data_IF_249566424747
#
_entry.id   IF_249566424747
#
_cell.length_a   1.000
_cell.length_b   1.000
_cell.length_c   1.000
_cell.angle_alpha   90.00
_cell.angle_beta   90.00
_cell.angle_gamma   90.00
#
_symmetry.space_group_name_H-M   'P 1'
#
loop_
_entity.id
_entity.type
_entity.pdbx_description
1 polymer ?
#
# COMPACT_ATOMS: atom_id res chain seq x y z
N UNK A 1 -8.30 35.14 18.35
CA UNK A 1 -8.40 34.11 19.00
C UNK A 1 -7.56 32.84 18.44
N UNK A 2 -6.55 32.34 18.95
CA UNK A 2 -6.09 30.92 18.88
C UNK A 2 -6.02 29.69 19.33
N UNK A 3 -5.84 29.16 18.44
CA UNK A 3 -6.25 27.44 18.84
C UNK A 3 -4.82 26.79 17.87
N UNK A 4 -3.68 26.29 18.54
CA UNK A 4 -2.89 25.00 18.19
C UNK A 4 -3.13 23.76 18.31
N UNK A 5 -3.03 23.04 17.41
CA UNK A 5 -2.92 21.14 17.46
C UNK A 5 -1.78 21.02 16.48
N UNK A 6 -1.80 19.31 16.29
CA UNK A 6 -0.96 18.87 15.86
C UNK A 6 -1.69 17.61 15.10
N UNK A 7 -1.44 17.70 13.94
CA UNK A 7 -2.31 16.76 12.76
C UNK A 7 -0.74 15.79 12.00
N UNK A 8 -1.32 14.33 11.00
CA UNK A 8 -0.08 13.94 10.90
C UNK A 8 -0.68 13.46 9.55
N UNK A 9 0.86 14.00 8.18
CA UNK A 9 0.30 13.93 7.11
C UNK A 9 2.00 12.74 6.39
N UNK A 10 1.39 12.38 5.40
CA UNK A 10 2.18 11.33 4.84
C UNK A 10 2.77 12.04 3.33
N UNK A 11 4.62 11.70 3.22
CA UNK A 11 5.44 11.56 2.16
C UNK A 11 5.64 10.02 1.26
N UNK A 12 4.67 9.67 0.82
CA UNK A 12 4.75 8.36 0.25
C UNK A 12 4.74 7.62 2.18
N UNK A 13 5.11 6.49 2.21
CA UNK A 13 5.49 5.87 3.05
C UNK A 13 5.83 6.69 4.52
N UNK A 14 6.49 7.87 4.21
CA UNK A 14 7.24 8.61 5.82
C UNK A 14 6.10 9.67 6.15
N UNK A 15 5.83 9.41 7.29
CA UNK A 15 4.62 10.47 7.73
C UNK A 15 5.92 11.49 8.74
N UNK A 16 4.94 13.21 8.33
CA UNK A 16 5.29 14.07 9.17
C UNK A 16 4.38 14.85 10.32
N UNK A 17 5.03 15.53 11.24
CA UNK A 17 4.13 16.00 11.41
C UNK A 17 3.46 17.33 10.81
N UNK A 18 2.15 17.87 11.06
CA UNK A 18 1.84 19.33 10.64
C UNK A 18 1.30 19.83 11.80
N UNK A 19 1.42 21.15 11.72
CA UNK A 19 0.72 21.77 12.62
C UNK A 19 0.22 22.86 12.29
N UNK A 20 -1.61 22.67 12.97
CA UNK A 20 -2.67 23.39 12.52
C UNK A 20 -3.07 24.36 13.51
N UNK A 21 -2.89 26.00 13.24
CA UNK A 21 -2.95 26.72 14.01
C UNK A 21 -3.82 27.86 13.15
N UNK A 22 -4.79 27.87 14.16
CA UNK A 22 -6.50 28.19 13.95
C UNK A 22 -6.60 29.92 14.68
N UNK A 23 -6.41 31.03 13.24
CA UNK A 23 -7.19 32.84 14.17
C UNK A 23 -8.11 32.67 13.57
N UNK A 24 -9.13 32.94 14.53
CA UNK A 24 -10.41 33.91 14.47
C UNK A 24 -10.41 35.28 14.60
N UNK A 25 -10.84 35.87 13.45
CA UNK A 25 -10.88 37.52 14.06
C UNK A 25 -11.55 38.03 14.26
N UNK A 26 -12.26 39.69 14.10
CA UNK A 26 -13.44 40.00 13.59
C UNK A 26 -12.79 40.43 12.55
N UNK A 27 -14.53 40.82 11.51
CA UNK A 27 -14.21 41.32 10.18
C UNK A 27 -15.46 40.30 9.41
N UNK A 28 -15.42 40.50 8.37
CA UNK A 28 -16.50 39.80 7.42
C UNK A 28 -15.93 38.87 7.50
N UNK A 29 -17.39 37.40 7.48
CA UNK A 29 -16.78 36.01 6.89
C UNK A 29 -16.15 35.39 6.17
N UNK A 30 -14.87 35.03 6.26
CA UNK A 30 -13.81 34.65 5.28
C UNK A 30 -13.15 33.19 5.74
N UNK A 31 -12.94 32.42 5.12
CA UNK A 31 -12.08 31.21 5.52
C UNK A 31 -10.72 31.61 4.66
N UNK A 32 -9.58 31.34 5.17
CA UNK A 32 -8.09 31.45 4.68
C UNK A 32 -7.43 29.92 4.71
N UNK A 33 -7.40 29.33 3.98
CA UNK A 33 -6.36 28.48 4.39
C UNK A 33 -4.92 28.47 3.74
N UNK A 34 -3.92 28.44 4.73
CA UNK A 34 -2.98 29.01 4.18
C UNK A 34 -1.47 27.52 4.49
N UNK A 35 -0.50 27.11 3.68
CA UNK A 35 0.00 26.50 3.47
C UNK A 35 0.85 25.12 2.67
N UNK A 36 1.00 25.42 1.22
CA UNK A 36 0.46 24.72 0.09
C UNK A 36 -0.24 23.56 0.50
N UNK A 37 -1.49 23.66 0.49
CA UNK A 37 -2.88 22.99 0.34
C UNK A 37 -2.60 22.75 -0.94
N UNK A 38 -3.10 20.89 -1.31
CA UNK A 38 -4.04 20.96 -2.61
C UNK A 38 -5.35 21.33 -2.73
N UNK A 39 -5.46 21.49 -4.12
CA UNK A 39 -7.12 21.97 -4.21
C UNK A 39 -7.88 21.61 -2.82
N UNK A 40 -7.74 19.58 -2.92
CA UNK A 40 -8.79 18.41 -2.19
C UNK A 40 -8.78 19.48 -0.57
N UNK A 41 -7.67 19.93 0.02
CA UNK A 41 -7.58 20.68 1.05
C UNK A 41 -8.12 22.15 0.94
N UNK A 42 -8.58 22.20 0.17
CA UNK A 42 -9.18 23.73 -0.08
C UNK A 42 -10.46 23.59 -0.49
N UNK A 43 -11.34 22.40 -0.82
CA UNK A 43 -12.24 21.83 0.07
C UNK A 43 -13.17 21.42 1.00
N UNK A 44 -12.10 21.49 2.03
CA UNK A 44 -11.88 21.05 2.95
C UNK A 44 -12.87 21.94 3.85
N UNK A 45 -12.95 23.69 3.54
CA UNK A 45 -13.42 24.67 4.25
C UNK A 45 -15.31 24.20 4.07
N UNK A 46 -15.52 23.90 2.79
CA UNK A 46 -16.89 23.20 2.64
C UNK A 46 -17.87 22.34 3.57
N UNK A 47 -16.61 20.97 3.92
CA UNK A 47 -17.12 19.80 4.31
C UNK A 47 -16.71 20.15 5.84
N UNK A 48 -16.12 21.01 6.19
CA UNK A 48 -15.57 21.25 8.22
C UNK A 48 -17.18 22.21 8.47
N UNK A 49 -16.79 23.05 7.44
CA UNK A 49 -18.56 24.08 8.10
C UNK A 49 -19.57 23.31 7.96
N UNK A 50 -20.01 22.41 6.37
CA UNK A 50 -21.31 21.36 6.97
C UNK A 50 -20.82 20.50 8.10
N UNK A 51 -20.00 19.86 8.26
CA UNK A 51 -19.96 18.88 9.67
C UNK A 51 -20.41 19.67 10.92
N UNK A 52 -19.51 20.77 11.21
CA UNK A 52 -19.86 21.20 12.23
C UNK A 52 -20.94 21.73 12.41
N UNK A 53 -21.85 22.43 11.70
CA UNK A 53 -22.82 23.15 11.53
C UNK A 53 -24.23 21.78 11.64
N UNK A 54 -24.10 20.90 11.07
CA UNK A 54 -24.77 19.71 11.18
C UNK A 54 -24.89 18.78 12.49
N UNK A 55 -23.48 19.06 13.15
CA UNK A 55 -23.26 18.54 14.17
C UNK A 55 -23.80 18.60 15.53
N UNK A 56 -24.56 19.92 15.03
CA UNK A 56 -24.87 20.93 16.05
C UNK A 56 -24.07 21.38 16.74
N UNK A 57 -22.90 22.14 16.09
CA UNK A 57 -22.09 23.36 16.94
C UNK A 57 -21.90 24.31 15.76
N UNK A 58 -21.52 25.44 16.67
CA UNK A 58 -21.37 27.14 15.69
C UNK A 58 -20.27 26.94 15.09
N UNK A 59 -20.58 26.94 13.70
CA UNK A 59 -19.63 28.12 12.63
C UNK A 59 -19.36 29.10 13.10
N UNK A 60 -18.35 30.18 13.07
CA UNK A 60 -18.41 31.24 13.56
C UNK A 60 -18.68 32.30 12.17
N UNK A 61 -19.22 33.09 11.80
CA UNK A 61 -19.31 34.15 10.83
C UNK A 61 -18.47 35.40 10.98
N UNK A 62 -17.34 34.78 11.27
CA UNK A 62 -15.96 36.04 11.55
C UNK A 62 -15.12 35.27 10.48
N UNK A 63 -13.75 36.11 10.32
CA UNK A 63 -12.86 35.40 10.07
C UNK A 63 -12.03 34.93 10.25
N UNK A 64 -11.30 33.23 9.42
CA UNK A 64 -10.91 32.47 9.72
C UNK A 64 -10.03 32.15 9.45
N UNK A 65 -8.77 32.17 9.96
CA UNK A 65 -7.17 31.68 9.36
C UNK A 65 -6.96 30.50 9.55
N UNK A 66 -6.52 29.32 8.88
CA UNK A 66 -6.08 27.88 9.23
C UNK A 66 -4.78 28.16 8.35
N UNK A 67 -4.09 27.82 9.45
CA UNK A 67 -2.08 27.68 9.02
C UNK A 67 -2.16 26.13 9.17
N UNK A 68 -1.23 25.82 7.77
CA UNK A 68 -0.53 24.34 7.52
C UNK A 68 0.43 24.48 7.96
N UNK A 69 1.58 24.51 8.69
CA UNK A 69 3.07 24.32 8.80
C UNK A 69 2.86 22.95 9.14
N UNK A 70 4.72 22.71 7.83
CA UNK A 70 5.77 22.91 7.80
C UNK A 70 5.30 23.90 6.34
N UNK A 71 5.74 24.91 6.17
CA UNK A 71 4.92 25.47 4.59
C UNK A 71 5.68 25.18 3.59
N UNK A 72 6.50 24.59 3.52
CA UNK A 72 7.42 24.00 2.75
C UNK A 72 6.93 22.43 1.75
N UNK A 73 6.10 21.54 2.61
CA UNK A 73 5.89 20.57 2.79
C UNK A 73 3.92 20.71 2.13
N UNK A 74 3.86 20.30 0.73
CA UNK A 74 2.69 19.79 0.40
C UNK A 74 1.72 19.03 1.41
N UNK A 75 0.35 19.30 1.36
CA UNK A 75 -0.53 18.93 2.40
C UNK A 75 -1.31 18.35 1.05
N UNK A 76 -1.65 17.29 1.19
CA UNK A 76 -2.33 16.57 0.30
C UNK A 76 -3.72 15.55 1.13
N UNK A 77 -5.02 15.40 0.53
CA UNK A 77 -6.00 14.34 1.41
C UNK A 77 -7.15 14.87 1.82
N UNK A 78 -7.88 14.12 2.50
CA UNK A 78 -8.74 14.70 3.38
C UNK A 78 -8.73 14.63 5.09
N UNK A 79 -7.19 14.07 5.24
CA UNK A 79 -7.50 13.84 6.59
C UNK A 79 -6.83 15.06 7.62
N UNK A 80 -6.87 15.79 6.75
CA UNK A 80 -6.66 17.39 7.92
C UNK A 80 -8.61 17.36 8.34
N UNK A 81 -9.76 17.25 7.80
CA UNK A 81 -10.56 17.67 8.36
C UNK A 81 -10.59 17.67 10.09
N UNK A 82 -10.70 16.64 10.24
CA UNK A 82 -10.79 16.73 11.83
C UNK A 82 -9.74 17.54 12.37
N UNK A 83 -9.02 17.82 12.27
CA UNK A 83 -7.84 18.35 13.16
C UNK A 83 -8.10 20.03 12.70
N UNK A 84 -8.44 20.63 11.28
CA UNK A 84 -9.27 21.91 10.84
C UNK A 84 -10.66 21.97 12.34
N UNK A 85 -11.27 21.00 12.27
CA UNK A 85 -12.78 21.22 12.70
C UNK A 85 -11.75 21.78 14.30
N UNK A 86 -11.52 21.23 15.13
CA UNK A 86 -11.10 21.10 16.40
C UNK A 86 -10.61 22.10 16.81
N UNK A 87 -9.68 22.71 15.66
CA UNK A 87 -8.67 24.06 16.12
C UNK A 87 -10.16 24.83 15.58
N UNK A 88 -11.10 24.87 15.24
CA UNK A 88 -12.02 25.78 15.21
C UNK A 88 -13.17 25.65 16.49
N UNK A 89 -13.45 24.57 16.42
CA UNK A 89 -14.18 24.20 17.80
C UNK A 89 -13.60 24.94 19.33
N UNK A 90 -12.03 24.86 19.50
CA UNK A 90 -10.94 25.24 20.55
C UNK A 90 -11.08 26.85 20.08
N UNK A 91 -10.92 27.41 18.83
CA UNK A 91 -10.64 28.75 18.84
C UNK A 91 -12.33 29.84 19.08
N UNK A 92 -13.10 29.06 19.42
CA UNK A 92 -14.18 29.27 19.17
C UNK A 92 -14.61 29.20 20.85
N UNK A 93 -14.12 28.12 21.37
CA UNK A 93 -14.00 28.04 22.83
C UNK A 93 -15.27 27.19 23.15
N UNK A 94 -15.40 26.26 22.09
CA UNK A 94 -16.47 25.51 22.56
C UNK A 94 -16.33 23.93 22.51
N UNK A 95 -14.82 23.61 22.79
CA UNK A 95 -14.12 22.26 23.65
C UNK A 95 -12.63 23.44 24.37
N UNK A 96 -12.35 23.27 25.31
CA UNK A 96 -11.47 23.30 26.29
C UNK A 96 -10.31 23.34 25.51
N UNK A 97 -9.13 24.45 24.49
CA UNK A 97 -7.74 24.41 24.47
C UNK A 97 -7.08 23.23 24.78
N UNK A 98 -6.89 23.28 26.11
CA UNK A 98 -5.79 22.58 26.65
C UNK A 98 -6.45 20.97 25.93
N UNK A 99 -7.37 20.48 26.15
CA UNK A 99 -7.78 19.05 26.06
C UNK A 99 -7.52 18.77 24.58
N UNK A 100 -6.61 19.39 23.68
CA UNK A 100 -5.69 19.12 22.11
C UNK A 100 -4.55 18.87 22.52
N UNK A 101 -3.92 19.21 23.72
CA UNK A 101 -2.42 19.19 23.88
C UNK A 101 -2.13 17.17 24.18
N UNK A 102 -1.25 16.80 23.55
CA UNK A 102 -0.66 15.55 23.28
C UNK A 102 -1.53 14.70 22.85
N UNK A 103 -2.14 15.14 21.49
CA UNK A 103 -3.30 14.25 20.73
C UNK A 103 -2.85 15.09 18.83
N UNK A 104 -3.18 13.63 18.32
CA UNK A 104 -2.75 14.02 16.81
C UNK A 104 -4.01 13.54 16.37
N UNK A 105 -4.74 14.15 15.34
CA UNK A 105 -6.15 14.19 14.60
C UNK A 105 -5.79 13.94 14.00
N UNK A 106 -6.33 13.34 12.89
CA UNK A 106 -6.36 12.64 11.62
C UNK A 106 -7.58 12.12 11.48
N UNK A 107 -8.14 12.46 10.29
CA UNK A 107 -9.86 11.76 9.74
C UNK A 107 -10.13 12.57 8.76
N UNK A 108 -11.23 12.37 7.67
CA UNK A 108 -11.70 12.86 6.88
C UNK A 108 -13.27 12.89 7.42
N UNK A 109 -14.02 14.09 7.41
CA UNK A 109 -15.17 14.72 7.52
C UNK A 109 -16.16 14.56 6.54
N UNK A 110 -17.22 13.61 6.51
CA UNK A 110 -18.33 13.93 5.61
C UNK A 110 -19.30 15.47 6.07
N UNK A 111 -19.72 15.66 5.37
CA UNK A 111 -21.06 17.09 5.29
C UNK A 111 -21.93 16.64 6.46
N UNK A 112 -22.23 15.40 6.83
CA UNK A 112 -23.19 15.55 7.89
C UNK A 112 -22.28 15.29 9.68
N UNK A 113 -21.10 15.20 9.38
CA UNK A 113 -19.79 14.90 10.09
C UNK A 113 -19.51 13.15 11.10
N UNK A 114 -19.81 13.11 10.56
CA UNK A 114 -19.12 11.11 10.65
C UNK A 114 -18.06 11.55 9.83
N UNK A 115 -17.08 10.46 10.45
CA UNK A 115 -15.84 10.68 10.52
C UNK A 115 -15.57 9.20 9.32
N UNK A 116 -14.61 9.59 7.85
CA UNK A 116 -14.37 8.72 7.15
C UNK A 116 -13.00 8.51 7.13
N UNK A 117 -12.96 6.97 6.92
CA UNK A 117 -11.55 6.14 7.08
C UNK A 117 -10.46 6.84 6.12
N UNK A 118 -9.63 6.89 6.27
CA UNK A 118 -8.53 7.45 5.37
C UNK A 118 -7.46 6.72 4.92
N UNK A 119 -6.73 6.40 3.72
CA UNK A 119 -5.83 6.15 4.07
C UNK A 119 -4.49 6.31 4.79
N UNK A 120 -3.45 4.94 4.96
CA UNK A 120 -1.63 5.23 5.22
C UNK A 120 -2.12 5.61 6.72
N UNK A 121 -2.70 4.98 7.85
CA UNK A 121 -2.86 5.32 9.04
C UNK A 121 -1.93 4.55 9.87
N UNK A 122 -1.72 3.34 9.07
CA UNK A 122 -0.72 2.40 9.79
C UNK A 122 0.61 3.19 9.76
N UNK A 123 0.93 3.70 8.36
CA UNK A 123 2.27 4.64 8.29
C UNK A 123 2.53 5.90 9.20
N UNK A 124 1.33 6.55 9.51
CA UNK A 124 1.18 7.77 10.29
C UNK A 124 1.19 7.27 12.22
N UNK A 125 0.81 5.78 12.10
CA UNK A 125 1.25 5.32 14.02
C UNK A 125 2.23 4.84 13.83
N UNK A 126 3.01 4.38 12.67
CA UNK A 126 4.29 4.09 13.42
C UNK A 126 5.10 5.26 12.82
N UNK A 127 4.87 6.24 12.37
CA UNK A 127 5.91 7.81 12.57
C UNK A 127 5.67 7.79 14.03
N UNK A 128 4.23 8.39 14.50
CA UNK A 128 4.13 8.65 15.85
C UNK A 128 4.96 7.91 17.28
N UNK A 129 4.97 6.74 16.92
CA UNK A 129 5.28 5.69 17.96
C UNK A 129 6.95 5.58 17.83
N UNK A 130 7.49 5.61 16.90
CA UNK A 130 8.91 6.33 16.68
C UNK A 130 9.66 7.95 17.50
N UNK A 131 8.85 8.67 17.22
CA UNK A 131 8.77 10.15 17.61
C UNK A 131 8.41 9.77 19.13
N UNK A 132 7.53 9.22 19.75
CA UNK A 132 7.16 9.17 21.03
C UNK A 132 8.42 8.38 21.78
N UNK A 133 9.28 7.42 21.34
CA UNK A 133 10.39 6.49 21.89
C UNK A 133 11.44 7.74 21.80
N UNK A 134 11.75 8.25 20.50
CA UNK A 134 13.02 9.52 20.74
C UNK A 134 12.53 10.72 21.81
N UNK A 135 11.38 11.08 22.45
CA UNK A 135 10.70 12.00 22.72
C UNK A 135 10.91 11.20 24.56
N UNK A 136 11.70 9.71 25.03
CA UNK A 136 11.50 9.44 26.11
C UNK A 136 10.09 9.10 26.57
N UNK A 137 9.54 8.36 25.98
CA UNK A 137 8.42 7.79 26.07
C UNK A 137 7.16 8.18 26.34
N UNK A 138 7.23 9.44 25.74
CA UNK A 138 5.74 10.20 25.98
C UNK A 138 4.96 10.00 24.99
N UNK A 139 3.85 9.15 25.27
CA UNK A 139 3.19 8.36 24.22
C UNK A 139 1.72 9.47 23.95
N UNK A 140 1.85 10.15 22.80
CA UNK A 140 0.92 10.79 22.14
C UNK A 140 -0.11 10.13 21.78
N UNK A 141 -1.23 10.31 21.79
CA UNK A 141 -2.66 10.28 21.25
C UNK A 141 -3.24 9.75 20.09
N UNK A 142 -3.35 9.12 19.26
CA UNK A 142 -3.94 9.45 17.58
C UNK A 142 -5.37 9.10 17.91
N UNK A 143 -6.22 10.21 17.31
CA UNK A 143 -7.57 10.22 17.59
C UNK A 143 -7.76 10.16 15.90
N UNK A 144 -8.67 9.55 15.22
CA UNK A 144 -8.85 9.01 14.26
C UNK A 144 -9.94 8.17 14.11
N UNK A 145 -11.03 8.01 12.64
CA UNK A 145 -11.82 7.59 12.41
C UNK A 145 -11.70 5.61 13.17
N UNK A 146 -13.29 5.83 13.45
CA UNK A 146 -12.97 4.21 14.23
C UNK A 146 -12.83 3.06 13.29
N UNK A 147 -13.06 2.88 12.45
CA UNK A 147 -12.97 1.82 10.99
C UNK A 147 -11.08 1.66 10.95
N UNK A 148 -10.54 2.79 11.07
CA UNK A 148 -8.65 2.95 11.08
C UNK A 148 -8.31 2.16 12.44
N UNK A 149 -9.07 2.28 13.26
CA UNK A 149 -8.70 2.51 14.69
C UNK A 149 -7.53 0.94 15.02
N UNK A 150 -7.95 -0.24 13.92
CA UNK A 150 -7.42 -1.74 14.40
C UNK A 150 -6.42 -1.47 13.66
N UNK A 151 -6.28 -0.75 12.43
CA UNK A 151 -4.96 -0.55 11.78
C UNK A 151 -4.01 0.35 12.47
N UNK A 152 -4.43 1.15 12.97
CA UNK A 152 -3.34 2.01 13.77
C UNK A 152 -2.45 1.35 14.76
N UNK A 153 -3.30 0.12 15.09
CA UNK A 153 -2.37 -0.31 16.62
C UNK A 153 -1.79 -1.57 16.29
N UNK A 154 -1.71 -1.83 14.60
CA UNK A 154 -0.50 -2.53 14.15
C UNK A 154 0.73 -2.08 14.03
N UNK A 155 0.79 -1.06 14.18
CA UNK A 155 2.13 0.08 14.45
C UNK A 155 2.71 -0.49 15.75
N UNK A 156 2.13 -1.06 16.82
CA UNK A 156 2.22 -1.69 18.08
C UNK A 156 2.02 -0.86 19.00
N UNK A 157 2.94 0.00 20.27
CA UNK A 157 2.64 0.58 21.32
C UNK A 157 2.11 2.19 20.95
N UNK A 158 1.05 2.61 20.21
CA UNK A 158 0.33 3.81 20.10
C UNK A 158 -1.39 4.17 20.65
N UNK A 159 -1.02 4.78 21.54
CA UNK A 159 -2.64 5.14 22.00
C UNK A 159 -3.07 5.77 21.00
N UNK A 160 -4.15 4.53 20.64
CA UNK A 160 -5.44 4.80 19.69
C UNK A 160 -6.94 5.07 20.25
N UNK A 161 -6.87 6.33 19.66
CA UNK A 161 -9.13 6.32 19.99
C UNK A 161 -9.66 6.35 18.83
N UNK A 162 -10.42 5.56 18.71
CA UNK A 162 -11.22 5.70 17.62
C UNK A 162 -12.32 6.13 17.80
N UNK A 163 -13.08 7.18 16.78
CA UNK A 163 -13.97 7.83 16.88
C UNK A 163 -14.70 8.01 15.70
N UNK A 164 -16.24 8.14 15.68
CA UNK A 164 -17.33 7.82 14.63
C UNK A 164 -17.71 8.89 14.25
N UNK A 165 -17.93 10.26 14.84
CA UNK A 165 -18.62 11.17 14.38
C UNK A 165 -17.76 12.40 15.33
N UNK A 166 -18.08 13.70 14.61
CA UNK A 166 -17.87 15.12 15.42
C UNK A 166 -18.41 14.96 17.04
N UNK A 167 -19.52 15.21 16.95
CA UNK A 167 -20.02 15.15 18.27
C UNK A 167 -19.43 14.14 19.44
N UNK A 168 -19.36 12.85 19.39
CA UNK A 168 -18.74 12.36 19.85
C UNK A 168 -17.06 12.64 20.35
N UNK A 169 -16.14 13.40 19.43
CA UNK A 169 -15.19 14.04 19.31
C UNK A 169 -15.28 15.01 20.07
N UNK A 170 -16.16 15.69 20.54
CA UNK A 170 -15.96 16.83 20.92
C UNK A 170 -16.69 16.82 22.53
N UNK A 171 -17.72 15.60 22.90
CA UNK A 171 -18.22 15.17 24.18
C UNK A 171 -16.78 14.22 24.57
N UNK A 172 -16.34 13.97 23.92
CA UNK A 172 -14.44 12.78 24.56
C UNK A 172 -14.29 14.58 25.06
N UNK A 173 -13.48 15.20 24.37
CA UNK A 173 -12.53 16.73 24.82
C UNK A 173 -13.18 17.16 25.58
N UNK A 174 -14.48 17.29 26.18
CA UNK A 174 -15.10 17.58 27.27
C UNK A 174 -15.01 16.90 28.47
N UNK A 175 -14.57 15.47 28.06
CA UNK A 175 -14.83 14.47 29.40
C UNK A 175 -16.15 13.85 29.59
N UNK A 176 -17.36 14.12 28.81
CA UNK A 176 -18.50 14.00 29.15
C UNK A 176 -18.60 12.39 28.27
N UNK A 177 -17.55 11.77 27.60
CA UNK A 177 -17.49 10.14 27.74
C UNK A 177 -16.01 10.07 27.87
N UNK A 178 -15.80 8.67 27.67
CA UNK A 178 -14.81 8.17 28.12
C UNK A 178 -14.50 7.33 26.47
N UNK A 179 -13.87 7.61 25.38
CA UNK A 179 -13.66 6.65 24.57
C UNK A 179 -12.60 5.25 25.22
N UNK A 180 -12.66 4.52 24.56
CA UNK A 180 -11.71 2.93 25.40
C UNK A 180 -10.66 2.88 24.19
N UNK A 181 -9.54 2.26 24.76
CA UNK A 181 -8.29 2.30 23.90
C UNK A 181 -8.53 1.34 22.94
N UNK A 182 -7.73 1.32 21.86
CA UNK A 182 -8.15 0.71 20.66
C UNK A 182 -7.05 -0.18 20.72
N UNK A 183 -6.53 -1.77 21.32
CA UNK A 183 -5.86 -2.75 20.91
C UNK A 183 -5.94 -3.67 20.27
N UNK A 184 -5.06 -4.32 19.33
CA UNK A 184 -5.14 -5.42 18.64
C UNK A 184 -4.52 -6.10 19.42
N UNK A 185 -5.12 -7.37 19.39
CA UNK A 185 -4.79 -8.82 19.62
C UNK A 185 -4.05 -9.51 18.14
N UNK A 186 -2.63 -8.91 18.68
CA UNK A 186 -1.43 -9.33 17.16
C UNK A 186 -1.99 -10.92 17.28
N UNK A 187 -2.04 -11.79 18.61
CA UNK A 187 -1.75 -13.29 18.71
C UNK A 187 -3.10 -13.86 18.06
N UNK A 188 -4.30 -13.16 18.26
CA UNK A 188 -5.64 -13.55 17.26
C UNK A 188 -5.35 -13.07 16.09
N UNK A 189 -5.10 -12.28 15.91
CA UNK A 189 -4.99 -12.09 13.96
C UNK A 189 -4.08 -12.96 13.22
N UNK A 190 -2.70 -13.33 13.62
CA UNK A 190 -0.91 -14.25 13.45
C UNK A 190 -2.22 -16.01 13.32
N UNK A 191 -2.93 -16.18 14.48
CA UNK A 191 -3.53 -17.56 14.56
C UNK A 191 -5.03 -17.61 14.01
N UNK A 192 -5.64 -16.61 13.72
CA UNK A 192 -6.89 -16.28 12.75
C UNK A 192 -6.35 -16.77 11.23
N UNK A 193 -6.37 -17.77 11.26
CA UNK A 193 -6.08 -18.51 9.45
C UNK A 193 -4.85 -18.11 8.63
N UNK A 194 -4.19 -19.50 8.43
CA UNK A 194 -3.60 -19.90 7.66
C UNK A 194 -4.79 -19.96 6.80
N UNK A 195 -4.80 -19.12 5.74
CA UNK A 195 -6.10 -19.00 4.84
C UNK A 195 -6.27 -20.18 4.24
N UNK A 196 -7.20 -20.82 4.23
CA UNK A 196 -7.74 -22.05 3.80
C UNK A 196 -8.28 -21.33 2.09
N UNK A 197 -7.13 -21.68 0.94
CA UNK A 197 -7.69 -20.55 -0.22
C UNK A 197 -6.17 -20.19 -1.30
N UNK A 198 -4.99 -20.19 -0.49
CA UNK A 198 -3.97 -20.75 -1.92
C UNK A 198 -4.16 -22.19 -2.39
N UNK A 199 -3.61 -21.91 -3.54
CA UNK A 199 -3.69 -22.80 -4.47
C UNK A 199 -2.10 -23.70 -3.95
N UNK A 200 -2.34 -25.03 -4.53
CA UNK A 200 -1.39 -25.71 -3.58
C UNK A 200 -0.55 -26.48 -4.71
N UNK A 201 0.75 -26.60 -4.72
CA UNK A 201 1.72 -27.54 -5.51
C UNK A 201 1.12 -28.77 -5.81
N UNK A 202 0.00 -29.48 -5.26
CA UNK A 202 -0.34 -31.08 -5.07
C UNK A 202 -1.21 -30.68 -6.22
N UNK A 203 -1.60 -29.79 -6.60
CA UNK A 203 -3.14 -29.81 -7.65
C UNK A 203 -2.16 -29.33 -9.47
N UNK A 204 -0.96 -29.48 -8.96
CA UNK A 204 -0.10 -29.82 -10.46
C UNK A 204 0.26 -30.66 -11.11
N UNK A 205 -0.06 -31.20 -12.14
CA UNK A 205 0.16 -32.42 -12.34
C UNK A 205 1.61 -32.84 -13.30
N UNK A 206 2.61 -33.44 -12.91
CA UNK A 206 3.86 -33.43 -13.70
C UNK A 206 4.71 -32.44 -13.38
N UNK A 207 5.30 -31.89 -14.58
CA UNK A 207 6.88 -31.03 -14.80
C UNK A 207 7.74 -30.51 -13.33
N UNK A 208 8.43 -31.85 -13.15
CA UNK A 208 9.04 -32.05 -11.89
C UNK A 208 10.05 -31.09 -12.01
N UNK A 209 10.81 -30.99 -12.78
CA UNK A 209 11.80 -29.78 -13.18
C UNK A 209 11.48 -29.13 -13.33
N UNK A 210 10.28 -28.17 -13.82
CA UNK A 210 9.72 -26.81 -13.26
C UNK A 210 9.45 -26.58 -11.76
N UNK A 211 8.71 -27.71 -11.13
CA UNK A 211 8.71 -27.81 -9.64
C UNK A 211 9.78 -27.25 -8.75
N UNK A 212 10.41 -28.53 -8.83
CA UNK A 212 12.12 -28.29 -8.57
C UNK A 212 12.55 -26.87 -8.35
N UNK A 213 12.59 -26.61 -9.57
CA UNK A 213 13.42 -25.10 -9.93
C UNK A 213 12.67 -24.28 -8.85
N UNK A 214 11.16 -24.12 -8.85
CA UNK A 214 10.58 -23.10 -8.26
C UNK A 214 10.65 -22.94 -7.04
N UNK A 215 10.61 -24.15 -6.28
CA UNK A 215 11.24 -24.54 -4.98
C UNK A 215 12.90 -23.77 -4.67
N UNK A 216 13.51 -24.59 -5.73
CA UNK A 216 14.80 -23.70 -5.40
C UNK A 216 15.04 -22.33 -5.32
N UNK A 217 14.12 -21.51 -6.39
CA UNK A 217 13.89 -20.03 -6.33
C UNK A 217 13.38 -19.25 -5.20
N UNK A 218 12.50 -20.22 -4.63
CA UNK A 218 11.52 -19.96 -3.33
C UNK A 218 12.21 -19.58 -2.48
N UNK A 219 13.27 -21.16 -2.19
CA UNK A 219 13.68 -21.02 -0.87
C UNK A 219 15.24 -20.07 -1.12
N UNK A 220 16.18 -19.62 -2.40
CA UNK A 220 17.04 -18.71 -2.42
C UNK A 220 16.65 -17.57 -2.98
N UNK A 221 15.30 -17.26 -2.96
CA UNK A 221 14.32 -15.74 -3.20
C UNK A 221 15.06 -14.94 -4.69
N UNK A 222 15.43 -16.14 -5.36
CA UNK A 222 15.88 -16.02 -6.54
C UNK A 222 14.60 -15.45 -7.94
N UNK A 223 14.75 -14.80 -8.86
CA UNK A 223 14.04 -14.67 -10.03
C UNK A 223 13.99 -15.49 -10.60
N UNK A 224 12.79 -15.71 -11.59
CA UNK A 224 12.93 -17.18 -12.23
C UNK A 224 12.59 -16.66 -13.63
N UNK A 225 12.43 -17.09 -14.80
CA UNK A 225 11.44 -17.09 -16.22
C UNK A 225 11.17 -18.30 -16.73
N UNK A 226 9.91 -18.91 -16.80
CA UNK A 226 9.49 -20.00 -17.49
C UNK A 226 8.71 -19.86 -18.64
N UNK A 227 10.15 -20.50 -19.60
CA UNK A 227 10.25 -20.33 -20.88
C UNK A 227 9.34 -21.95 -21.60
N UNK A 228 8.13 -21.18 -22.45
CA UNK A 228 7.35 -22.68 -22.78
C UNK A 228 6.26 -22.52 -23.97
N UNK A 229 5.57 -23.86 -24.64
CA UNK A 229 4.59 -23.49 -25.61
C UNK A 229 2.88 -23.36 -24.50
N UNK A 230 2.48 -22.03 -25.33
CA UNK A 230 1.06 -21.79 -24.91
C UNK A 230 0.30 -23.27 -24.16
N UNK A 231 -0.02 -22.86 -23.33
CA UNK A 231 -1.08 -24.17 -21.99
C UNK A 231 -0.36 -24.80 -21.40
N UNK A 232 1.15 -24.93 -21.56
CA UNK A 232 2.13 -25.68 -20.70
C UNK A 232 1.70 -24.91 -18.87
N UNK A 233 1.14 -24.60 -18.51
CA UNK A 233 0.62 -23.92 -16.95
C UNK A 233 1.47 -23.36 -16.36
N UNK A 234 1.91 -22.90 -16.76
CA UNK A 234 3.62 -21.33 -16.78
C UNK A 234 2.62 -20.53 -15.51
N UNK A 235 1.49 -20.03 -15.61
CA UNK A 235 0.61 -19.14 -14.99
C UNK A 235 0.24 -19.97 -13.96
N UNK A 236 -0.34 -21.07 -14.04
CA UNK A 236 -0.97 -22.15 -13.15
C UNK A 236 0.69 -22.39 -12.06
N UNK A 237 1.42 -22.57 -12.42
CA UNK A 237 2.67 -22.46 -11.82
C UNK A 237 3.19 -21.66 -11.30
N UNK A 238 2.97 -20.24 -11.78
CA UNK A 238 3.22 -19.01 -11.01
C UNK A 238 2.51 -18.54 -9.90
N UNK A 239 0.96 -19.01 -10.04
CA UNK A 239 -0.11 -18.17 -8.94
C UNK A 239 0.40 -19.32 -7.60
N UNK A 240 0.97 -20.52 -7.73
CA UNK A 240 1.31 -20.74 -6.32
C UNK A 240 2.24 -21.15 -5.70
N UNK A 241 3.50 -19.75 -6.49
CA UNK A 241 4.79 -19.43 -5.66
C UNK A 241 4.68 -18.71 -4.38
N UNK A 242 3.80 -18.04 -4.06
CA UNK A 242 3.86 -17.46 -2.84
C UNK A 242 3.11 -18.81 -1.82
N UNK A 243 2.85 -20.03 -2.05
CA UNK A 243 2.47 -20.80 -1.02
C UNK A 243 3.18 -21.28 -0.15
N UNK A 244 4.70 -21.91 -1.50
CA UNK A 244 6.09 -22.67 -1.61
C UNK A 244 7.05 -21.64 -0.65
N UNK A 245 6.61 -19.86 -0.72
CA UNK A 245 7.68 -19.00 0.14
C UNK A 245 7.61 -19.33 1.61
N UNK A 246 9.08 -18.93 1.79
CA UNK A 246 8.72 -18.73 3.88
C UNK A 246 7.37 -17.70 4.15
N UNK A 247 6.91 -18.47 5.20
CA UNK A 247 5.80 -17.66 6.01
C UNK A 247 6.91 -16.24 6.21
N UNK A 248 5.98 -15.30 6.37
CA UNK A 248 6.69 -13.79 6.20
C UNK A 248 6.61 -13.71 8.10
N UNK A 249 7.61 -12.92 8.60
CA UNK A 249 7.94 -12.43 9.67
C UNK A 249 6.97 -11.60 10.52
N UNK A 250 6.64 -10.79 11.63
CA UNK A 250 5.86 -9.69 11.77
C UNK A 250 6.47 -8.46 11.43
N UNK A 251 7.74 -8.06 11.30
CA UNK A 251 8.41 -7.10 10.75
C UNK A 251 8.22 -7.19 9.36
N UNK A 252 7.81 -8.15 8.22
CA UNK A 252 7.76 -8.15 7.16
C UNK A 252 6.27 -7.45 6.72
N UNK A 253 5.15 -8.61 7.67
CA UNK A 253 4.10 -8.35 7.85
C UNK A 253 3.51 -6.66 7.76
N UNK A 254 4.64 -6.19 8.54
CA UNK A 254 4.20 -4.79 9.03
C UNK A 254 4.54 -3.87 8.18
N UNK A 255 5.72 -4.36 6.93
CA UNK A 255 6.15 -3.79 6.17
C UNK A 255 5.04 -3.59 4.98
N UNK A 256 4.72 -4.94 4.28
CA UNK A 256 3.80 -4.82 3.30
C UNK A 256 2.74 -4.11 3.68
N UNK A 257 1.91 -4.41 5.04
CA UNK A 257 0.97 -3.60 5.35
C UNK A 257 0.97 -2.10 5.42
N UNK A 258 2.28 -1.77 5.65
CA UNK A 258 2.28 -0.33 5.42
C UNK A 258 2.08 0.21 4.10
N UNK A 259 2.83 -0.30 2.97
CA UNK A 259 2.43 -0.11 1.46
C UNK A 259 0.94 -0.11 1.14
N UNK A 260 0.40 -1.44 1.51
CA UNK A 260 -1.31 -1.39 1.33
C UNK A 260 -2.47 -0.34 1.71
N UNK A 261 -1.44 0.21 2.82
CA UNK A 261 -2.44 1.41 3.59
C UNK A 261 -2.45 2.30 3.10
N UNK A 262 -1.11 3.01 2.45
CA UNK A 262 -1.11 3.94 2.03
C UNK A 262 -1.52 4.03 0.52
N UNK A 263 -2.05 2.69 -0.19
CA UNK A 263 -2.24 2.69 -1.14
C UNK A 263 -3.77 2.49 -0.95
N UNK A 264 -4.44 2.63 0.35
CA UNK A 264 -5.63 2.25 0.39
C UNK A 264 -6.69 1.51 0.19
N UNK A 265 -5.45 -0.10 0.18
CA UNK A 265 -5.98 -1.47 -0.52
C UNK A 265 -6.08 -2.28 0.37
N UNK A 266 -6.20 -2.39 2.43
CA UNK A 266 -6.10 -2.72 3.14
C UNK A 266 -8.49 -3.32 3.29
N UNK A 267 -8.02 -4.41 4.07
CA UNK A 267 -9.32 -5.03 3.64
C UNK A 267 -10.03 -4.37 5.21
N UNK A 268 -11.32 -4.33 5.57
CA UNK A 268 -11.85 -4.00 6.75
C UNK A 268 -11.08 -4.87 7.80
N UNK A 269 -11.82 -6.46 7.63
CA UNK A 269 -11.67 -7.41 8.73
C UNK A 269 -10.11 -8.26 8.36
N UNK A 270 -9.25 -7.71 7.67
CA UNK A 270 -8.18 -8.07 7.63
C UNK A 270 -7.22 -6.94 7.38
N UNK A 271 -6.54 -6.35 9.13
CA UNK A 271 -5.90 -4.89 8.84
C UNK A 271 -4.10 -5.48 8.93
N UNK A 272 -3.87 -6.47 8.87
CA UNK A 272 -2.49 -7.22 8.85
C UNK A 272 -2.20 -7.95 7.52
N UNK A 273 -1.70 -7.83 6.65
CA UNK A 273 -1.67 -8.62 5.42
C UNK A 273 -0.51 -9.73 6.14
N UNK A 274 -0.85 -11.08 6.26
CA UNK A 274 0.39 -12.49 7.30
C UNK A 274 0.58 -12.99 6.19
N UNK A 275 0.21 -12.58 4.34
CA UNK A 275 0.50 -13.84 3.28
C UNK A 275 1.45 -12.90 2.24
N UNK A 276 2.21 -13.18 1.69
CA UNK A 276 3.36 -13.05 0.63
C UNK A 276 2.34 -12.35 -0.58
N UNK A 277 2.33 -10.98 -0.97
CA UNK A 277 1.75 -10.37 -2.09
C UNK A 277 1.82 -11.29 -3.17
N UNK A 278 0.99 -11.40 -4.32
CA UNK A 278 1.11 -11.59 -5.78
C UNK A 278 0.45 -10.73 -6.48
N UNK A 279 1.48 -9.94 -7.49
CA UNK A 279 0.61 -9.15 -8.29
C UNK A 279 0.65 -9.66 -9.89
N UNK A 280 0.33 -9.78 -10.64
CA UNK A 280 0.08 -9.79 -11.86
C UNK A 280 -0.64 -9.02 -12.50
N UNK A 281 0.09 -7.57 -12.97
CA UNK A 281 -0.56 -6.80 -14.20
C UNK A 281 -0.58 -7.49 -15.58
N UNK A 282 -1.53 -6.94 -16.12
CA UNK A 282 -1.61 -6.81 -17.58
C UNK A 282 -0.09 -6.11 -18.49
N UNK A 283 0.27 -6.87 -19.47
CA UNK A 283 1.05 -6.72 -20.29
C UNK A 283 1.09 -4.76 -20.92
N UNK A 284 -0.18 -4.57 -20.99
CA UNK A 284 -1.00 -3.07 -21.20
C UNK A 284 -0.76 -1.92 -19.93
N UNK A 285 -0.04 -2.46 -19.06
CA UNK A 285 -0.12 -1.69 -17.37
C UNK A 285 1.06 -0.59 -18.09
N UNK A 286 1.35 0.61 -17.87
CA UNK A 286 2.01 1.88 -18.43
C UNK A 286 2.77 1.72 -16.66
N UNK A 287 4.09 2.48 -17.25
CA UNK A 287 5.22 2.46 -16.37
C UNK A 287 4.83 2.94 -15.00
N UNK A 288 4.01 4.13 -15.30
CA UNK A 288 3.53 4.63 -13.69
C UNK A 288 3.12 3.50 -13.04
N UNK A 289 1.87 2.73 -13.93
CA UNK A 289 0.92 1.47 -12.89
C UNK A 289 2.45 0.25 -12.44
N UNK A 290 2.98 0.23 -13.45
CA UNK A 290 4.49 -0.77 -12.87
C UNK A 290 5.19 -0.28 -11.47
N UNK A 291 5.61 1.18 -12.13
CA UNK A 291 7.09 1.61 -10.79
C UNK A 291 6.04 2.55 -10.14
N UNK A 292 5.02 2.93 -10.50
CA UNK A 292 4.39 3.88 -9.16
C UNK A 292 4.10 5.13 -9.92
N UNK A 293 3.52 6.47 -9.72
CA UNK A 293 3.33 7.37 -9.74
C UNK A 293 2.15 8.24 -10.36
N UNK A 294 1.85 9.46 -11.28
CA UNK A 294 0.32 9.89 -10.98
C UNK A 294 0.80 11.22 -10.63
N UNK A 295 -0.46 12.37 -10.81
CA UNK A 295 0.02 13.65 -9.84
C UNK A 295 0.22 13.80 -8.46
N UNK A 296 -0.42 12.49 -7.37
CA UNK A 296 -0.21 12.01 -6.34
C UNK A 296 1.28 10.88 -6.39
N UNK A 297 2.64 10.97 -5.74
CA UNK A 297 3.17 9.60 -6.39
C UNK A 297 2.30 8.86 -5.31
N UNK A 298 2.31 7.06 -6.18
CA UNK A 298 1.33 6.45 -5.26
C UNK A 298 2.49 5.27 -5.82
N UNK A 299 2.11 4.01 -4.86
CA UNK A 299 3.01 2.96 -4.93
C UNK A 299 2.55 2.21 -6.19
N UNK A 300 3.31 1.64 -6.75
CA UNK A 300 2.87 1.01 -8.42
C UNK A 300 3.11 -0.71 -7.81
N UNK A 301 2.83 -1.32 -8.96
CA UNK A 301 2.94 -3.13 -8.88
C UNK A 301 4.10 -3.27 -8.31
N UNK A 302 5.69 -2.84 -8.57
CA UNK A 302 6.08 -3.52 -7.74
C UNK A 302 6.36 -3.02 -6.14
N UNK A 303 5.91 -1.89 -5.49
CA UNK A 303 6.01 -1.83 -4.44
C UNK A 303 4.90 -2.55 -3.77
N UNK A 304 3.34 -2.78 -4.39
CA UNK A 304 2.94 -3.53 -4.16
C UNK A 304 3.10 -4.79 -3.95
N UNK A 305 3.62 -5.23 -4.82
CA UNK A 305 4.72 -6.92 -4.66
C UNK A 305 5.52 -6.87 -3.71
N UNK A 306 5.82 -6.01 -3.00
CA UNK A 306 7.03 -5.71 -1.95
C UNK A 306 6.86 -7.10 -0.69
N UNK A 307 7.87 -7.92 -0.67
CA UNK A 307 8.37 -8.81 0.00
C UNK A 307 7.20 -10.42 -0.37
N UNK A 308 6.56 -10.23 -1.56
CA UNK A 308 5.96 -11.32 -2.19
C UNK A 308 6.27 -11.36 -3.51
N UNK A 309 5.65 -11.69 -4.54
CA UNK A 309 5.50 -12.04 -6.27
C UNK A 309 4.82 -10.76 -6.89
N UNK A 310 6.33 -10.35 -8.11
CA UNK A 310 5.47 -10.18 -8.97
C UNK A 310 6.07 -10.78 -10.48
N UNK A 311 4.66 -11.04 -10.81
CA UNK A 311 4.44 -12.38 -12.02
C UNK A 311 4.18 -11.10 -13.54
N UNK A 312 5.13 -11.74 -14.68
CA UNK A 312 4.43 -10.75 -15.44
C UNK A 312 4.46 -11.82 -16.57
N UNK A 313 3.51 -12.07 -16.83
CA UNK A 313 3.03 -12.78 -17.99
C UNK A 313 3.59 -12.21 -19.16
N UNK A 314 3.82 -13.40 -20.26
CA UNK A 314 3.92 -13.16 -21.75
C UNK A 314 4.95 -11.75 -21.97
N UNK A 315 6.11 -11.98 -20.83
CA UNK A 315 7.17 -10.99 -20.62
C UNK A 315 7.94 -9.89 -21.88
N UNK A 316 7.64 -10.59 -23.08
CA UNK A 316 7.64 -9.86 -24.33
C UNK A 316 7.34 -8.70 -24.67
N UNK A 317 6.05 -9.06 -24.19
CA UNK A 317 4.45 -7.92 -24.76
C UNK A 317 4.66 -7.01 -23.81
N UNK A 318 5.57 -6.63 -22.89
CA UNK A 318 5.22 -5.35 -22.15
C UNK A 318 6.22 -4.35 -23.07
N UNK A 319 6.30 -3.14 -22.89
CA UNK A 319 6.68 -1.96 -23.22
C UNK A 319 8.17 -2.09 -22.74
N UNK A 320 9.13 -2.14 -23.46
CA UNK A 320 10.60 -1.44 -23.35
C UNK A 320 11.11 -1.06 -22.18
N UNK A 321 10.36 0.42 -21.87
CA UNK A 321 9.85 0.81 -21.15
C UNK A 321 9.75 0.54 -19.81
N UNK A 322 8.93 -0.13 -19.69
CA UNK A 322 8.29 -1.34 -18.75
C UNK A 322 9.51 -1.82 -17.74
N UNK A 323 9.74 -2.59 -18.63
CA UNK A 323 10.86 -3.81 -18.77
C UNK A 323 12.40 -2.85 -18.21
N UNK A 324 13.05 -1.77 -18.77
CA UNK A 324 13.96 -1.40 -18.32
C UNK A 324 13.95 -1.03 -17.25
N UNK A 325 12.35 -0.16 -16.75
CA UNK A 325 12.26 0.15 -15.36
C UNK A 325 12.41 -0.32 -14.23
N UNK A 326 12.24 -1.63 -14.49
CA UNK A 326 12.00 -2.84 -13.69
C UNK A 326 13.75 -2.89 -12.73
N UNK A 327 14.94 -2.60 -14.01
CA UNK A 327 15.87 -2.48 -13.15
C UNK A 327 16.16 -2.24 -11.51
N UNK A 328 16.17 -0.88 -11.63
CA UNK A 328 16.70 -0.30 -10.30
C UNK A 328 15.45 -1.23 -9.33
N UNK A 329 14.51 -1.33 -9.42
CA UNK A 329 13.71 -2.28 -8.13
C UNK A 329 14.31 -3.23 -8.20
N UNK A 330 14.75 -4.04 -8.68
CA UNK A 330 15.21 -5.85 -8.95
C UNK A 330 16.84 -5.26 -8.48
N UNK A 331 17.00 -4.70 -8.15
CA UNK A 331 18.72 -3.91 -7.70
C UNK A 331 18.57 -3.54 -6.46
N UNK A 332 18.06 -2.34 -6.08
CA UNK A 332 18.18 -1.75 -5.08
C UNK A 332 16.57 -1.76 -4.03
N UNK A 333 15.97 -3.04 -4.82
CA UNK A 333 15.19 -3.18 -3.52
C UNK A 333 13.78 -1.94 -3.47
N UNK A 334 13.96 -0.64 -4.08
CA UNK A 334 13.46 0.32 -3.64
C UNK A 334 12.87 0.92 -4.91
N UNK A 335 12.08 2.17 -5.38
CA UNK A 335 11.87 3.11 -6.21
C UNK A 335 11.53 3.80 -5.77
N UNK A 336 12.40 5.14 -6.50
CA UNK A 336 12.45 6.52 -6.16
C UNK A 336 11.36 7.35 -6.98
N UNK A 337 10.71 7.62 -6.65
CA UNK A 337 9.52 8.57 -7.68
C UNK A 337 9.82 10.18 -6.94
N UNK A 338 10.54 10.56 -8.08
CA UNK A 338 11.06 12.17 -8.33
C UNK A 338 9.83 12.60 -9.52
N UNK A 339 9.12 13.70 -8.56
CA UNK A 339 8.44 15.02 -9.22
C UNK A 339 9.05 16.30 -9.08
N UNK A 340 8.55 17.49 -9.58
CA UNK A 340 9.03 18.63 -9.82
C UNK A 340 9.09 19.04 -8.31
N UNK A 341 8.35 19.20 -7.32
CA UNK A 341 7.90 18.99 -5.79
C UNK A 341 8.26 18.15 -4.76
N UNK A 342 8.68 16.90 -4.80
CA UNK A 342 8.70 15.80 -4.66
C UNK A 342 9.73 14.53 -4.33
N UNK A 343 10.46 14.39 -3.97
CA UNK A 343 11.02 12.56 -4.04
C UNK A 343 10.64 11.73 -2.89
N UNK A 344 10.06 10.96 -3.78
CA UNK A 344 9.23 9.62 -2.41
C UNK A 344 9.66 8.40 -2.68
N UNK A 345 10.04 7.71 -1.99
CA UNK A 345 11.00 5.87 -2.04
C UNK A 345 9.81 5.05 -1.18
N UNK A 346 9.16 4.19 -2.03
CA UNK A 346 8.56 2.93 -1.86
C UNK A 346 9.58 1.56 -1.59
N UNK A 347 9.47 0.99 -0.56
CA UNK A 347 10.32 -0.39 -1.13
C UNK A 347 9.62 -1.15 -2.11
N UNK A 348 10.29 -2.57 -2.37
CA UNK A 348 9.72 -3.08 -3.29
C UNK A 348 11.03 -4.27 -3.71
N UNK A 349 11.19 -5.47 -2.95
CA UNK A 349 11.79 -6.13 -2.84
C UNK A 349 11.18 -7.24 -3.09
N UNK A 350 10.89 -7.48 -4.17
CA UNK A 350 10.03 -8.89 -4.88
C UNK A 350 10.94 -9.55 -5.71
N UNK A 351 9.83 -11.23 -5.34
CA UNK A 351 10.07 -12.03 -6.37
C UNK A 351 9.98 -11.95 -8.00
N UNK A 352 11.02 -11.48 -8.80
CA UNK A 352 10.68 -11.34 -10.36
C UNK A 352 9.92 -13.05 -10.84
N UNK A 353 8.75 -13.64 -11.42
CA UNK A 353 8.65 -14.30 -11.80
C UNK A 353 7.85 -13.81 -13.39
N UNK A 354 8.56 -14.41 -14.41
CA UNK A 354 8.27 -13.81 -15.64
C UNK A 354 7.89 -15.28 -16.67
N UNK A 355 7.07 -15.39 -17.23
CA UNK A 355 6.82 -16.57 -18.41
C UNK A 355 6.94 -15.74 -19.55
N UNK A 356 7.69 -16.66 -20.59
CA UNK A 356 7.36 -16.22 -22.18
C UNK A 356 6.87 -17.40 -23.14
N UNK A 357 6.67 -17.16 -24.23
CA UNK A 357 6.49 -18.04 -25.40
C UNK A 357 8.11 -17.97 -26.13
N UNK A 358 8.58 -19.18 -26.56
CA UNK A 358 9.79 -19.18 -27.40
C UNK A 358 9.82 -18.12 -28.24
N UNK A 359 9.02 -18.11 -28.94
CA UNK A 359 8.43 -17.29 -30.34
C UNK A 359 7.51 -16.71 -30.07
N UNK A 360 7.06 -15.37 -30.83
CA UNK A 360 5.37 -15.17 -31.06
C UNK A 360 4.32 -15.81 -31.34
N UNK A 361 4.77 -17.13 -32.37
CA UNK A 361 3.66 -17.97 -32.32
C UNK A 361 3.56 -19.33 -30.94
N UNK A 362 4.38 -19.27 -30.39
CA UNK A 362 4.22 -20.39 -29.09
C UNK A 362 5.04 -21.96 -29.60
N UNK A 363 5.24 -21.98 -30.64
CA UNK A 363 5.79 -23.69 -31.17
C UNK A 363 7.08 -23.31 -31.91
N UNK A 364 7.91 -23.12 -31.57
CA UNK A 364 9.25 -23.38 -31.81
C UNK A 364 9.71 -23.81 -31.03
N UNK A 365 10.33 -24.91 -31.77
CA UNK A 365 10.67 -26.28 -31.25
C UNK A 365 9.49 -27.54 -30.53
N UNK A 366 8.41 -26.77 -30.99
CA UNK A 366 7.54 -28.06 -30.48
C UNK A 366 7.69 -29.41 -30.87
N UNK A 367 7.67 -30.03 -29.93
CA UNK A 367 7.32 -32.14 -30.96
C UNK A 367 6.38 -31.91 -31.67
N UNK A 368 5.30 -31.68 -31.61
CA UNK A 368 4.14 -32.09 -32.66
C UNK A 368 3.26 -31.06 -33.17
N UNK A 369 3.65 -29.67 -33.29
CA UNK A 369 3.36 -28.50 -34.11
C UNK A 369 4.50 -27.22 -34.22
N UNK A 370 3.89 -26.93 -36.08
CA UNK A 370 5.00 -26.55 -36.61
C UNK A 370 5.11 -24.74 -36.28
N UNK A 371 5.99 -24.51 -36.29
CA UNK A 371 6.10 -22.68 -36.06
C UNK A 371 5.99 -22.26 -37.57
N UNK A 372 5.41 -21.01 -37.04
CA UNK A 372 5.18 -20.12 -38.48
C UNK A 372 5.86 -19.27 -38.70
N UNK A 373 7.08 -18.81 -37.30
CA UNK A 373 7.50 -17.63 -37.81
C UNK A 373 8.82 -17.44 -38.31
N UNK A 374 9.91 -16.62 -38.97
CA UNK A 374 10.87 -16.40 -39.30
C UNK A 374 11.37 -16.58 -38.58
N UNK A 375 13.06 -16.66 -38.55
CA UNK A 375 14.12 -16.72 -37.78
C UNK A 375 14.54 -14.96 -37.74
N UNK A 376 14.02 -14.45 -38.16
CA UNK A 376 14.03 -12.83 -37.98
C UNK A 376 12.84 -12.50 -36.96
N UNK A 377 11.57 -12.94 -37.07
CA UNK A 377 10.64 -12.82 -36.48
C UNK A 377 11.08 -12.82 -34.76
N UNK A 378 11.60 -14.22 -34.78
CA UNK A 378 12.22 -15.54 -33.21
C UNK A 378 13.09 -14.49 -32.57
N UNK A 379 13.84 -13.74 -33.35
CA UNK A 379 15.28 -13.36 -32.92
C UNK A 379 14.61 -11.61 -32.45
N UNK A 380 13.99 -11.13 -33.10
CA UNK A 380 13.05 -10.09 -32.54
C UNK A 380 12.11 -9.67 -31.60
N UNK A 381 11.46 -10.86 -31.20
CA UNK A 381 10.86 -11.55 -30.08
C UNK A 381 11.73 -11.74 -28.80
N UNK A 382 12.82 -12.28 -28.96
CA UNK A 382 14.02 -12.43 -27.92
C UNK A 382 14.61 -11.35 -27.57
N UNK A 383 14.90 -10.27 -28.69
CA UNK A 383 15.45 -9.28 -28.34
C UNK A 383 14.92 -8.26 -27.49
N UNK A 384 13.58 -8.44 -27.48
CA UNK A 384 12.49 -7.36 -26.77
C UNK A 384 12.88 -7.47 -25.13
N UNK A 385 13.07 -8.42 -25.10
CA UNK A 385 13.89 -8.77 -23.38
C UNK A 385 15.04 -8.50 -23.17
N UNK A 386 15.52 -7.30 -22.97
CA UNK A 386 16.83 -6.77 -22.79
C UNK A 386 18.12 -7.97 -22.30
N UNK A 387 19.58 -8.04 -22.78
CA UNK A 387 20.34 -8.24 -21.62
C UNK A 387 20.38 -8.25 -20.79
N UNK A 388 21.10 -7.13 -20.31
CA UNK A 388 20.78 -6.31 -18.88
C UNK A 388 19.57 -7.27 -17.57
N UNK A 389 18.29 -7.14 -18.51
CA UNK A 389 17.28 -7.32 -17.60
C UNK A 389 17.23 -8.69 -17.35
N UNK A 390 17.54 -9.20 -18.56
CA UNK A 390 17.58 -10.86 -18.37
C UNK A 390 19.36 -11.64 -17.66
N UNK A 391 20.23 -10.63 -17.46
CA UNK A 391 21.22 -10.53 -16.29
C UNK A 391 20.88 -11.21 -14.67
N UNK A 392 19.75 -10.63 -14.93
CA UNK A 392 19.28 -9.88 -13.37
C UNK A 392 18.23 -11.26 -13.05
N UNK A 393 17.95 -12.39 -14.19
CA UNK A 393 17.10 -13.43 -13.62
C UNK A 393 17.68 -14.34 -13.64
N UNK A 394 18.08 -15.14 -12.34
CA UNK A 394 18.57 -16.14 -11.84
C UNK A 394 18.43 -17.25 -11.98
N UNK A 395 17.08 -17.54 -12.64
CA UNK A 395 17.20 -19.22 -13.26
C UNK A 395 16.13 -19.05 -14.42
N UNK A 396 16.65 -19.80 -15.59
CA UNK A 396 16.02 -20.01 -16.95
C UNK A 396 15.36 -21.51 -17.14
N UNK A 397 13.86 -21.43 -16.90
CA UNK A 397 13.44 -22.42 -17.20
C UNK A 397 12.90 -23.25 -17.84
N UNK A 398 12.99 -23.92 -18.88
CA UNK A 398 12.49 -24.85 -20.00
C UNK A 398 11.26 -25.34 -19.02
N UNK A 399 10.05 -24.78 -19.55
CA UNK A 399 8.78 -26.17 -19.73
C UNK A 399 7.86 -26.78 -20.60
N UNK A 400 8.41 -27.32 -20.53
CA UNK A 400 8.08 -28.42 -22.03
C UNK A 400 6.60 -29.11 -22.00
N UNK A 401 6.18 -29.25 -23.46
CA UNK A 401 4.44 -29.54 -23.56
C UNK A 401 4.46 -30.76 -22.81
N UNK A 402 3.50 -31.55 -21.90
CA UNK A 402 3.38 -32.40 -21.04
C UNK A 402 2.47 -33.57 -22.47
N UNK A 403 3.11 -34.70 -21.76
CA UNK A 403 2.57 -35.50 -22.93
C UNK A 403 1.29 -36.35 -22.05
N UNK A 404 -0.06 -36.53 -23.06
CA UNK A 404 -0.70 -37.14 -22.11
C UNK A 404 -0.88 -37.55 -21.06
N UNK A 405 0.11 -39.07 -21.30
CA UNK A 405 0.35 -39.87 -20.70
C UNK A 405 1.02 -39.34 -19.30
N UNK A 406 1.29 -38.23 -19.01
CA UNK A 406 2.02 -37.91 -17.80
C UNK A 406 1.53 -37.11 -16.84
N UNK A 407 0.15 -36.81 -17.47
CA UNK A 407 -1.25 -35.96 -16.85
C UNK A 407 -2.06 -37.38 -16.24
N UNK A 408 -1.91 -38.84 -16.91
CA UNK A 408 -2.50 -39.96 -16.28
C UNK A 408 -1.81 -40.65 -14.94
N UNK A 409 -0.71 -40.69 -15.02
CA UNK A 409 -0.01 -41.08 -13.74
C UNK A 409 -0.41 -40.33 -12.42
N UNK A 410 -0.83 -41.73 -11.76
CA UNK A 410 -1.34 -41.52 -10.03
C UNK A 410 -0.21 -41.25 -8.81
N UNK A 411 0.22 -39.95 -9.58
CA UNK A 411 2.00 -39.74 -8.56
C UNK A 411 0.83 -38.55 -8.04
N UNK A 412 0.45 -38.32 -6.70
CA UNK A 412 -0.06 -37.12 -6.50
C UNK A 412 1.35 -36.34 -6.00
N UNK A 413 1.25 -34.94 -6.32
CA UNK A 413 2.02 -34.02 -6.45
C UNK A 413 3.01 -33.82 -5.06
N UNK A 414 4.04 -33.02 -5.20
CA UNK A 414 4.19 -32.44 -4.15
C UNK A 414 3.47 -31.24 -3.10
N UNK A 415 3.41 -31.20 -2.38
CA UNK A 415 2.34 -30.38 -1.14
C UNK A 415 2.94 -28.82 -1.23
N UNK A 416 2.63 -27.87 -1.02
CA UNK A 416 3.17 -26.49 -0.52
C UNK A 416 3.21 -26.39 0.40
N UNK A 417 3.03 -27.22 1.66
CA UNK A 417 3.46 -27.44 2.83
C UNK A 417 4.70 -28.42 2.88
N UNK A 418 5.50 -27.54 3.63
CA UNK A 418 6.92 -28.45 4.13
C UNK A 418 6.34 -29.19 5.36
#
# INVERSE_FOLDING_TARGET
>A
MLSKLTTCALLGVEGFNVFVETDIASGLPNFNLVGLAAPSVKEARERVRAAIKNSGFNFPAQRITVNLAPADSRKDGSAFDLAIAAGILAATGQIPADSLHDKIFVGELSLDGELREIPGVMAMAAFLKKQGEDKGGKSLQLVLPRGNALEATLAGNVSVRGVANLKELVAYLKKEIALEETRADLGAILSGEREKGQPDFKEVKGQLTAKRALEVAAAGGHNIILTGPPGTGKTMLARRIPSILPSMTLEESLEVTKVHSVAGLLKKDKPLLTLRPFRAPHHSATIAGILGGGRNPQPGEVSLAHRGVLFLDEFPEYSREVLEGLRQPLEDGEVVITRAEMAVRYPSRFMLVASRNPCPCGYFQHPLRECKCSEMQIRRYRIKSSGPLMDRIDLHVEVPSLQYRDLEGEQEGESSAA
#
